data_IF_112869625515
#
_entry.id   IF_112869625515
#
_cell.length_a   1.000
_cell.length_b   1.000
_cell.length_c   1.000
_cell.angle_alpha   90.00
_cell.angle_beta   90.00
_cell.angle_gamma   90.00
#
_symmetry.space_group_name_H-M   'P 1'
#
loop_
_entity.id
_entity.type
_entity.pdbx_description
1 polymer ?
#
# COMPACT_ATOMS: atom_id res chain seq x y z
N UNK A 1 5.49 -39.77 5.10
CA UNK A 1 5.27 -38.28 6.00
C UNK A 1 5.70 -37.59 4.76
N UNK A 2 4.65 -36.77 4.30
CA UNK A 2 4.69 -35.67 3.27
C UNK A 2 4.60 -34.58 3.97
N UNK A 3 6.44 -34.27 4.23
CA UNK A 3 6.65 -32.54 4.29
C UNK A 3 5.86 -31.75 3.94
N UNK A 4 4.81 -31.02 4.74
CA UNK A 4 4.00 -29.77 3.50
C UNK A 4 5.26 -28.94 3.10
N UNK A 5 4.94 -28.17 1.77
CA UNK A 5 6.06 -27.47 1.48
C UNK A 5 6.24 -26.32 2.70
N UNK A 6 7.86 -25.52 2.36
CA UNK A 6 7.87 -25.04 3.47
C UNK A 6 7.83 -23.63 2.38
N UNK A 7 6.96 -22.67 2.80
CA UNK A 7 6.90 -21.27 2.28
C UNK A 7 8.07 -20.68 2.43
N UNK A 8 8.95 -20.33 1.06
CA UNK A 8 10.02 -19.65 1.92
C UNK A 8 9.91 -17.75 1.15
N UNK A 9 8.98 -18.08 0.38
CA UNK A 9 8.31 -16.05 0.40
C UNK A 9 7.00 -16.49 -0.36
N UNK A 10 6.65 -15.34 0.45
CA UNK A 10 4.99 -15.02 0.04
C UNK A 10 4.85 -13.66 -0.53
N UNK A 11 4.15 -13.08 -1.44
CA UNK A 11 3.58 -11.83 -1.95
C UNK A 11 2.25 -11.53 -2.02
N UNK A 12 1.21 -10.70 -1.32
CA UNK A 12 -0.18 -9.90 -1.22
C UNK A 12 -0.48 -8.98 -1.72
N UNK A 13 -1.06 -9.11 -2.51
CA UNK A 13 -2.05 -7.70 -3.16
C UNK A 13 -3.39 -7.26 -2.45
N UNK A 14 -3.84 -6.53 -2.56
CA UNK A 14 -4.77 -5.86 -1.71
C UNK A 14 -5.40 -4.33 -2.43
N UNK A 15 -6.07 -4.41 -3.56
CA UNK A 15 -6.64 -3.46 -3.93
C UNK A 15 -8.21 -3.37 -3.24
N UNK A 16 -8.30 -1.63 -2.97
CA UNK A 16 -9.16 -1.18 -1.69
C UNK A 16 -9.63 0.31 -2.57
N UNK A 17 -10.90 0.03 -2.88
CA UNK A 17 -11.28 1.43 -3.13
C UNK A 17 -12.01 2.21 -1.80
N UNK A 18 -11.87 3.52 -2.09
CA UNK A 18 -12.12 4.66 -1.19
C UNK A 18 -12.86 5.54 -1.24
N UNK A 19 -13.90 5.98 -0.32
CA UNK A 19 -14.18 7.34 -0.74
C UNK A 19 -14.34 7.77 0.69
N UNK A 20 -14.37 9.14 0.66
CA UNK A 20 -14.61 10.29 1.47
C UNK A 20 -12.91 10.18 2.12
N UNK A 21 -12.12 10.00 1.82
CA UNK A 21 -10.54 9.96 2.18
C UNK A 21 -10.41 11.63 2.10
N UNK A 22 -9.51 11.86 2.74
CA UNK A 22 -8.69 13.40 2.72
C UNK A 22 -7.77 13.80 1.33
N UNK A 23 -7.88 13.75 0.48
CA UNK A 23 -6.68 14.95 -0.69
C UNK A 23 -5.50 14.39 0.14
N UNK A 24 -4.61 13.67 -0.78
CA UNK A 24 -3.75 13.28 -0.97
C UNK A 24 -2.37 14.03 -1.95
N UNK A 25 -1.82 15.64 -1.26
CA UNK A 25 -0.98 16.00 -1.94
C UNK A 25 0.21 14.85 -2.63
N UNK A 26 0.85 16.00 -3.58
CA UNK A 26 2.40 15.27 -4.16
C UNK A 26 2.75 16.05 -4.17
N UNK A 27 4.06 15.57 -3.41
CA UNK A 27 5.77 16.79 -3.19
C UNK A 27 5.94 17.64 -4.49
N UNK A 28 5.63 16.69 -5.74
CA UNK A 28 6.07 17.53 -7.66
C UNK A 28 4.82 17.59 -8.25
N UNK A 29 4.10 17.32 -8.04
CA UNK A 29 2.63 16.84 -8.82
C UNK A 29 1.25 17.63 -7.87
N UNK A 30 0.10 17.61 -9.01
CA UNK A 30 -1.06 18.25 -8.34
C UNK A 30 -1.33 16.91 -7.32
N UNK A 31 -2.38 17.54 -6.34
CA UNK A 31 -3.04 16.55 -5.34
C UNK A 31 -3.79 15.53 -5.83
N UNK A 32 -4.07 14.66 -5.59
CA UNK A 32 -4.58 13.61 -5.70
C UNK A 32 -6.33 13.28 -5.11
N UNK A 33 -6.98 13.16 -5.53
CA UNK A 33 -8.17 13.08 -5.00
C UNK A 33 -8.58 11.32 -4.76
N UNK A 34 -8.07 10.74 -4.04
CA UNK A 34 -8.16 9.35 -4.12
C UNK A 34 -9.32 8.63 -3.97
N UNK A 35 -9.10 7.44 -5.40
CA UNK A 35 -10.26 6.48 -5.49
C UNK A 35 -10.02 5.05 -5.21
N UNK A 36 -8.36 4.86 -4.92
CA UNK A 36 -7.78 3.57 -4.95
C UNK A 36 -6.82 3.35 -3.60
N UNK A 37 -6.44 2.51 -3.34
CA UNK A 37 -5.48 2.08 -2.02
C UNK A 37 -4.98 1.25 -2.44
N UNK A 38 -3.87 0.29 -3.27
CA UNK A 38 -3.34 -0.61 -3.55
C UNK A 38 -2.45 -1.21 -2.15
N UNK A 39 -2.27 -2.10 -1.59
CA UNK A 39 -1.19 -2.44 -0.58
C UNK A 39 -0.71 -3.53 -0.80
N UNK A 40 0.86 -3.66 -1.37
CA UNK A 40 1.84 -5.01 -1.37
C UNK A 40 2.43 -5.19 -0.35
N UNK A 41 2.23 -6.80 0.24
CA UNK A 41 2.59 -7.19 1.45
C UNK A 41 3.76 -8.10 0.97
N UNK A 42 4.41 -7.87 1.15
CA UNK A 42 6.02 -9.60 1.27
C UNK A 42 6.45 -9.85 2.47
N UNK A 43 6.51 -11.40 2.37
CA UNK A 43 6.94 -12.05 3.62
C UNK A 43 8.26 -12.58 2.97
N UNK A 44 9.02 -12.89 3.70
CA UNK A 44 10.25 -14.21 3.19
C UNK A 44 10.78 -14.48 4.12
N UNK A 45 11.35 -15.68 4.59
CA UNK A 45 11.25 -16.69 5.69
C UNK A 45 12.70 -16.27 6.51
N UNK A 46 12.89 -15.88 7.69
CA UNK A 46 14.60 -15.29 8.08
C UNK A 46 15.72 -15.92 7.79
N UNK A 47 15.27 -17.49 7.66
CA UNK A 47 16.38 -17.94 7.00
C UNK A 47 17.15 -17.37 5.50
N UNK A 48 16.43 -16.65 4.56
CA UNK A 48 16.98 -15.67 3.45
C UNK A 48 17.41 -15.11 3.77
N UNK A 49 18.72 -14.51 3.79
CA UNK A 49 19.27 -13.60 3.63
C UNK A 49 19.83 -12.91 2.16
N UNK A 50 19.59 -12.03 1.76
CA UNK A 50 20.05 -10.80 0.83
C UNK A 50 19.22 -10.24 0.21
N UNK A 51 19.31 -8.84 0.52
CA UNK A 51 18.44 -7.48 -0.15
C UNK A 51 17.11 -7.18 0.32
N UNK A 52 17.04 -6.50 0.95
CA UNK A 52 15.69 -4.94 1.55
C UNK A 52 14.51 -5.34 1.90
N UNK A 53 14.06 -6.29 1.67
CA UNK A 53 12.62 -6.61 2.60
C UNK A 53 12.63 -7.76 3.96
N UNK A 54 12.13 -6.90 5.21
CA UNK A 54 11.87 -7.35 6.10
C UNK A 54 10.91 -8.61 6.08
N UNK A 55 10.65 -9.43 7.03
CA UNK A 55 9.00 -10.50 7.22
C UNK A 55 8.16 -8.79 7.56
N UNK A 56 7.37 -8.86 6.88
CA UNK A 56 6.25 -7.98 7.17
C UNK A 56 6.42 -6.71 6.38
N UNK A 57 7.43 -6.47 5.99
CA UNK A 57 7.24 -5.12 4.67
C UNK A 57 6.19 -4.84 3.98
N UNK A 58 5.80 -3.82 3.47
CA UNK A 58 4.32 -3.65 2.64
C UNK A 58 4.82 -2.23 1.98
N UNK A 59 4.56 -2.09 0.97
CA UNK A 59 4.21 -0.80 0.22
C UNK A 59 2.84 -0.47 -0.24
N UNK A 60 2.57 0.96 0.28
CA UNK A 60 1.04 1.80 -0.14
C UNK A 60 1.46 2.45 -1.27
N UNK A 61 0.35 2.11 -2.67
CA UNK A 61 0.09 3.28 -3.59
C UNK A 61 -1.14 3.73 -3.76
N UNK A 62 -1.30 4.80 -3.68
CA UNK A 62 -3.00 5.68 -3.50
C UNK A 62 -2.94 6.18 -5.25
N UNK A 63 -4.00 5.71 -5.35
CA UNK A 63 -4.16 6.16 -7.02
C UNK A 63 -5.45 6.73 -7.13
N UNK A 64 -6.01 7.88 -7.69
CA UNK A 64 -6.88 8.13 -8.56
C UNK A 64 -7.05 9.66 -9.57
N UNK A 65 -8.04 10.77 -9.21
CA UNK A 65 -7.88 11.69 -10.06
C UNK A 65 -7.10 12.93 -9.91
N UNK A 66 -6.88 13.81 -10.61
CA UNK A 66 -6.21 14.14 -10.18
C UNK A 66 -7.38 15.78 -9.52
N UNK A 67 -7.11 16.27 -8.30
CA UNK A 67 -7.95 17.71 -7.91
C UNK A 67 -7.22 18.08 -8.59
N UNK A 68 -8.62 19.27 -9.11
CA UNK A 68 -8.37 20.60 -9.72
C UNK A 68 -8.26 21.69 -8.74
N UNK A 69 -7.43 22.83 -8.89
CA UNK A 69 -7.18 24.05 -8.11
C UNK A 69 -8.97 24.80 -8.00
N UNK A 70 -9.79 24.55 -8.74
CA UNK A 70 -11.17 24.93 -8.35
C UNK A 70 -12.21 23.97 -7.33
N UNK A 71 -11.14 22.53 -7.19
CA UNK A 71 -12.20 22.32 -5.71
C UNK A 71 -12.75 20.78 -6.42
N UNK A 72 -12.74 20.71 -8.33
CA UNK A 72 -13.40 19.56 -8.54
C UNK A 72 -12.12 19.01 -9.41
N UNK A 73 -12.65 17.66 -9.57
CA UNK A 73 -11.82 16.16 -10.13
C UNK A 73 -11.42 16.38 -11.51
N UNK A 74 -10.29 16.32 -11.62
CA UNK A 74 -9.90 15.71 -13.14
C UNK A 74 -9.95 14.36 -13.46
N UNK A 75 -9.60 14.61 -15.05
CA UNK A 75 -9.73 12.81 -15.57
C UNK A 75 -8.39 12.32 -15.52
N UNK A 76 -7.00 12.49 -15.68
CA UNK A 76 -5.84 11.89 -15.36
C UNK A 76 -5.86 11.07 -13.63
N UNK A 77 -5.73 10.21 -13.92
CA UNK A 77 -5.49 9.35 -13.18
C UNK A 77 -3.89 9.41 -12.56
N UNK A 78 -3.39 9.41 -11.09
CA UNK A 78 -2.04 9.86 -10.33
C UNK A 78 -2.16 8.66 -9.46
N UNK A 79 -1.14 8.23 -9.43
CA UNK A 79 -0.18 7.16 -8.51
C UNK A 79 0.71 7.50 -8.03
N UNK A 80 0.73 7.81 -6.29
CA UNK A 80 1.78 8.24 -5.49
C UNK A 80 1.70 6.86 -4.63
N UNK A 81 2.78 6.57 -4.46
CA UNK A 81 3.74 5.68 -3.91
C UNK A 81 3.88 6.11 -2.40
N UNK A 82 4.02 5.40 -0.94
CA UNK A 82 3.99 6.13 0.58
C UNK A 82 4.89 4.82 1.08
N UNK A 83 5.69 6.01 0.90
CA UNK A 83 6.50 5.75 2.47
C UNK A 83 6.44 5.56 3.48
N UNK A 84 6.70 4.67 4.33
CA UNK A 84 6.20 4.51 5.94
C UNK A 84 6.34 5.74 6.90
N UNK A 85 7.18 6.60 6.93
CA UNK A 85 7.16 7.69 7.74
C UNK A 85 6.15 8.87 7.05
N UNK A 86 5.59 9.04 5.88
CA UNK A 86 5.02 9.95 5.10
C UNK A 86 3.49 9.19 4.84
N UNK A 87 2.93 8.47 5.44
CA UNK A 87 1.74 7.72 5.48
C UNK A 87 0.56 8.80 6.03
N UNK A 88 -0.32 9.30 5.50
CA UNK A 88 -1.24 9.72 5.93
C UNK A 88 -2.10 9.00 7.27
N UNK A 89 -2.91 9.35 8.32
CA UNK A 89 -3.05 8.60 9.27
C UNK A 89 -3.92 7.56 8.59
N UNK A 90 -5.45 7.92 7.83
CA UNK A 90 -6.10 6.72 7.14
C UNK A 90 -5.49 5.76 6.54
N UNK A 91 -4.55 6.48 6.08
CA UNK A 91 -3.61 4.53 5.28
C UNK A 91 -3.53 4.40 6.45
N UNK A 92 -2.91 4.22 7.54
CA UNK A 92 -2.35 3.75 8.20
C UNK A 92 -3.31 2.87 9.15
N UNK A 93 -4.45 3.43 8.81
CA UNK A 93 -5.57 2.38 10.04
C UNK A 93 -5.97 1.49 8.29
N UNK A 94 -6.02 2.09 7.12
CA UNK A 94 -6.17 1.00 6.34
C UNK A 94 -5.52 -0.11 6.26
N UNK A 95 -3.91 -0.04 6.38
CA UNK A 95 -2.75 -0.99 6.10
C UNK A 95 -3.47 -1.96 7.55
N UNK A 96 -3.52 -1.18 8.62
CA UNK A 96 -4.09 -1.58 10.18
C UNK A 96 -5.37 -2.78 9.76
N UNK A 97 -5.85 -2.83 9.20
CA UNK A 97 -7.39 -3.23 9.12
C UNK A 97 -7.57 -4.26 7.98
N UNK A 98 -6.12 -4.15 7.02
CA UNK A 98 -6.02 -5.11 6.15
C UNK A 98 -4.89 -6.39 6.42
N UNK A 99 -3.87 -6.19 7.78
CA UNK A 99 -2.84 -6.79 7.37
C UNK A 99 -3.31 -8.58 7.27
N UNK A 100 -2.12 -9.10 6.39
CA UNK A 100 -3.14 -10.61 6.17
C UNK A 100 -2.82 -11.52 7.53
N UNK A 101 -3.56 -12.70 7.61
CA UNK A 101 -3.56 -12.92 9.23
C UNK A 101 -2.31 -13.70 8.81
N UNK A 102 -1.27 -14.26 9.95
CA UNK A 102 -0.94 -14.72 10.08
C UNK A 102 0.75 -14.64 9.24
N UNK A 103 0.84 -13.49 9.18
CA UNK A 103 2.00 -12.78 8.51
C UNK A 103 3.18 -12.70 9.62
N UNK A 104 3.02 -12.94 10.93
CA UNK A 104 4.39 -12.40 12.15
C UNK A 104 4.60 -13.83 12.19
N UNK A 105 4.11 -14.91 11.60
CA UNK A 105 4.76 -16.45 11.55
C UNK A 105 6.28 -16.84 11.12
#
# INVERSE_FOLDING_TARGET
MTRSPRIIAEERRIKIAVTDVPDLPNDYGPTIAPSTVEITYWWRHPEHREDWRVPGAFMVSVSGPRRLKSGGVGQAEITRELWNDRRPEWVKELVAAHLPEGWDR
#
